data_IF_476433607571
#
_entry.id   IF_476433607571
#
_cell.length_a   1.000
_cell.length_b   1.000
_cell.length_c   1.000
_cell.angle_alpha   90.00
_cell.angle_beta   90.00
_cell.angle_gamma   90.00
#
_symmetry.space_group_name_H-M   'P 1'
#
loop_
_entity.id
_entity.type
_entity.pdbx_description
1 polymer ?
#
# COMPACT_ATOMS: atom_id res chain seq x y z
N UNK A 1 -31.35 18.31 -24.37
CA UNK A 1 -30.80 18.23 -23.10
C UNK A 1 -30.35 16.58 -23.08
N UNK A 2 -28.54 16.67 -23.51
CA UNK A 2 -28.03 15.62 -23.16
C UNK A 2 -28.32 14.86 -21.85
N UNK A 3 -28.70 13.75 -21.60
CA UNK A 3 -28.67 13.32 -19.99
C UNK A 3 -27.01 13.23 -19.60
N UNK A 4 -26.70 14.10 -18.54
CA UNK A 4 -25.70 13.59 -18.13
C UNK A 4 -25.51 12.40 -17.26
N UNK A 5 -24.17 11.43 -17.64
CA UNK A 5 -23.32 10.41 -17.08
C UNK A 5 -23.75 10.44 -15.69
N UNK A 6 -24.82 9.58 -14.97
CA UNK A 6 -24.70 9.13 -13.89
C UNK A 6 -23.37 9.22 -13.01
N UNK A 7 -22.31 9.18 -13.53
CA UNK A 7 -21.39 8.30 -13.34
C UNK A 7 -20.51 9.44 -13.02
N UNK A 8 -20.02 10.00 -13.79
CA UNK A 8 -20.01 11.63 -14.10
C UNK A 8 -20.33 12.44 -12.91
N UNK A 9 -21.72 12.20 -12.59
CA UNK A 9 -22.73 13.12 -12.14
C UNK A 9 -22.17 13.24 -10.40
N UNK A 10 -21.53 11.33 -10.01
CA UNK A 10 -21.74 11.37 -8.44
C UNK A 10 -20.32 11.31 -8.86
N UNK A 11 -19.26 11.47 -9.40
CA UNK A 11 -17.77 11.90 -9.34
C UNK A 11 -17.41 13.00 -8.60
N UNK A 12 -18.66 14.35 -9.64
CA UNK A 12 -18.35 15.45 -8.91
C UNK A 12 -19.22 16.22 -8.15
N UNK A 13 -20.07 14.89 -7.48
CA UNK A 13 -21.21 15.37 -5.93
C UNK A 13 -20.13 14.76 -5.28
N UNK A 14 -20.27 15.88 -3.69
CA UNK A 14 -19.66 16.14 -2.89
C UNK A 14 -19.67 14.33 -1.69
N UNK A 15 -20.73 13.48 -2.64
CA UNK A 15 -20.73 12.19 -2.38
C UNK A 15 -19.84 11.29 -2.20
N UNK A 16 -19.00 11.75 -3.05
CA UNK A 16 -17.92 10.53 -3.62
C UNK A 16 -16.60 10.64 -2.45
N UNK A 17 -16.79 11.70 -1.78
CA UNK A 17 -15.39 11.95 -1.06
C UNK A 17 -16.19 11.50 0.78
N UNK A 18 -14.91 10.54 1.47
CA UNK A 18 -13.37 10.77 0.57
C UNK A 18 -13.26 10.31 -0.48
N UNK A 19 -12.42 10.45 -1.19
CA UNK A 19 -12.06 9.59 -2.46
C UNK A 19 -10.59 9.92 -2.69
N UNK A 20 -9.81 9.05 -3.35
CA UNK A 20 -8.62 9.14 -3.43
C UNK A 20 -8.21 9.87 -5.30
N UNK A 21 -7.52 10.62 -5.04
CA UNK A 21 -7.65 11.53 -6.33
C UNK A 21 -6.21 11.26 -6.65
N UNK A 22 -5.14 10.75 -6.41
CA UNK A 22 -3.80 10.73 -6.90
C UNK A 22 -2.81 9.88 -6.09
N UNK A 23 -2.35 8.98 -6.38
CA UNK A 23 -1.50 8.04 -5.67
C UNK A 23 -0.05 7.98 -6.94
N UNK A 24 1.12 8.24 -5.61
CA UNK A 24 2.61 8.38 -6.24
C UNK A 24 3.73 7.39 -5.49
N UNK A 25 4.48 6.58 -6.26
CA UNK A 25 5.31 5.93 -5.52
C UNK A 25 6.54 6.15 -4.89
N UNK A 26 6.96 6.05 -3.88
CA UNK A 26 8.19 6.98 -3.50
C UNK A 26 8.91 5.85 -3.41
N UNK A 27 8.74 4.74 -3.36
CA UNK A 27 9.82 3.61 -3.01
C UNK A 27 9.06 2.62 -2.70
N UNK A 28 8.13 1.34 -4.08
CA UNK A 28 7.04 1.03 -3.56
C UNK A 28 7.44 -0.58 -4.32
N UNK A 29 8.09 -1.97 -4.08
CA UNK A 29 8.18 -2.71 -4.44
C UNK A 29 9.18 -2.31 -6.15
N UNK A 30 8.73 -2.80 -6.88
CA UNK A 30 9.66 -2.55 -8.72
C UNK A 30 8.61 -1.34 -8.81
N UNK A 31 7.90 -0.82 -8.76
CA UNK A 31 6.77 0.49 -9.32
C UNK A 31 8.08 1.70 -9.09
N UNK A 32 8.42 2.46 -10.75
CA UNK A 32 9.32 3.35 -10.79
C UNK A 32 9.00 4.91 -10.14
N UNK A 33 9.82 4.71 -9.68
CA UNK A 33 9.64 6.24 -8.04
C UNK A 33 9.51 7.19 -8.46
N UNK A 34 8.81 7.83 -8.01
CA UNK A 34 7.40 9.03 -8.38
C UNK A 34 6.69 8.50 -9.81
N UNK A 35 6.13 7.16 -9.83
CA UNK A 35 5.02 6.72 -11.07
C UNK A 35 3.85 7.50 -10.22
N UNK A 36 3.27 7.94 -11.05
CA UNK A 36 1.42 8.67 -10.48
C UNK A 36 0.60 8.26 -10.90
N UNK A 37 -0.51 7.71 -10.50
CA UNK A 37 -1.62 7.38 -10.87
C UNK A 37 -2.44 8.40 -10.25
N UNK A 38 -3.52 9.28 -11.46
CA UNK A 38 -4.63 9.96 -11.36
C UNK A 38 -5.88 9.24 -11.41
N UNK A 39 -7.08 9.68 -10.61
CA UNK A 39 -8.11 8.95 -10.65
C UNK A 39 -9.27 10.14 -11.13
N UNK A 40 -9.54 10.22 -12.40
CA UNK A 40 -10.54 11.44 -12.87
C UNK A 40 -11.87 10.64 -12.83
N UNK A 41 -12.54 9.66 -12.94
CA UNK A 41 -13.06 8.94 -12.74
C UNK A 41 -13.55 7.76 -11.81
N UNK A 42 -14.88 7.72 -11.34
CA UNK A 42 -15.23 6.96 -10.07
C UNK A 42 -14.59 5.77 -10.46
N UNK A 43 -14.23 4.84 -11.39
CA UNK A 43 -13.73 3.96 -12.11
C UNK A 43 -13.03 3.70 -12.86
N UNK A 44 -11.53 2.82 -11.75
CA UNK A 44 -10.58 2.96 -12.70
C UNK A 44 -10.41 1.31 -13.00
N UNK A 45 -9.73 1.29 -14.15
CA UNK A 45 -9.29 -0.24 -14.81
C UNK A 45 -7.81 -0.28 -15.06
N UNK A 46 -6.98 -0.58 -14.24
CA UNK A 46 -5.89 -1.02 -14.49
C UNK A 46 -5.00 -2.28 -15.32
N UNK A 47 -4.98 -1.91 -16.33
CA UNK A 47 -4.60 -3.01 -17.45
C UNK A 47 -2.81 -3.33 -18.21
N UNK A 48 -2.71 -4.20 -18.02
CA UNK A 48 -1.16 -4.43 -18.77
C UNK A 48 -0.48 -5.86 -18.51
N UNK A 49 0.40 -6.08 -19.12
CA UNK A 49 1.32 -7.66 -18.78
C UNK A 49 1.40 -7.95 -17.64
N UNK A 50 1.32 -9.29 -17.16
CA UNK A 50 1.61 -10.17 -15.76
C UNK A 50 3.00 -9.17 -15.51
N UNK A 51 2.85 -9.07 -14.05
CA UNK A 51 4.54 -8.79 -13.52
C UNK A 51 4.68 -7.34 -13.54
N UNK A 52 3.71 -6.34 -14.13
CA UNK A 52 3.55 -5.24 -14.48
C UNK A 52 3.14 -4.43 -13.06
N UNK A 53 3.30 -4.80 -11.60
CA UNK A 53 3.08 -3.97 -10.37
C UNK A 53 1.66 -3.55 -10.42
N UNK A 54 0.27 -4.13 -11.54
CA UNK A 54 -0.68 -3.32 -11.37
C UNK A 54 -1.25 -4.13 -9.64
N UNK A 55 -1.27 -5.13 -8.94
CA UNK A 55 -1.00 -5.49 -7.96
C UNK A 55 -1.07 -4.84 -6.79
N UNK A 56 0.05 -4.47 -6.82
CA UNK A 56 0.97 -3.49 -5.92
C UNK A 56 0.63 -2.55 -5.92
N UNK A 57 -0.14 -1.75 -6.94
CA UNK A 57 -0.67 -0.53 -6.54
C UNK A 57 -2.25 -0.52 -5.94
N UNK A 58 -2.81 -1.38 -6.28
CA UNK A 58 -4.52 -2.02 -5.93
C UNK A 58 -3.72 -2.25 -4.10
N UNK A 59 -3.04 -3.07 -3.96
CA UNK A 59 -2.39 -2.58 -2.32
C UNK A 59 -2.10 -1.91 -1.64
N UNK A 60 -1.63 -0.85 -2.29
CA UNK A 60 -1.14 0.48 -1.86
C UNK A 60 -2.36 1.59 -1.94
N UNK A 61 -3.30 1.30 -2.39
CA UNK A 61 -4.46 1.90 -2.28
C UNK A 61 -5.90 1.46 -1.14
N UNK A 62 -5.44 0.28 -1.02
CA UNK A 62 -6.27 -0.73 0.16
C UNK A 62 -5.74 -0.43 1.42
N UNK A 63 -3.86 0.19 1.32
CA UNK A 63 -3.43 0.95 2.41
C UNK A 63 -3.88 2.43 3.16
N UNK A 64 -4.21 2.95 1.58
CA UNK A 64 -4.38 3.87 2.01
C UNK A 64 -6.00 4.56 3.18
N UNK A 65 -6.79 3.55 3.30
CA UNK A 65 -8.09 3.42 3.94
C UNK A 65 -7.37 3.34 5.51
N UNK A 66 -8.32 3.76 6.18
CA UNK A 66 -7.82 3.84 7.83
C UNK A 66 -8.42 2.81 8.43
N UNK A 67 -7.71 2.10 9.23
CA UNK A 67 -7.35 1.14 9.62
C UNK A 67 -7.11 -0.08 8.48
N UNK A 68 -6.60 0.29 7.68
CA UNK A 68 -6.32 -0.69 6.62
C UNK A 68 -4.58 -0.79 6.63
N UNK A 69 -3.71 -1.78 6.03
CA UNK A 69 -2.59 -2.01 5.82
C UNK A 69 -1.80 -2.55 4.87
N UNK A 70 -0.95 -2.28 4.13
CA UNK A 70 -0.40 -2.76 2.47
C UNK A 70 0.08 -4.66 3.40
N UNK A 71 0.20 -4.61 4.65
CA UNK A 71 0.78 -5.64 5.04
C UNK A 71 -0.14 -6.74 5.53
N UNK A 72 -1.18 -6.50 5.33
CA UNK A 72 -2.83 -7.43 5.07
C UNK A 72 -2.39 -8.25 3.97
N UNK A 73 -1.94 -7.57 2.83
CA UNK A 73 -1.93 -8.91 1.25
C UNK A 73 -0.12 -8.86 1.15
N UNK A 74 0.79 -7.77 1.57
CA UNK A 74 2.04 -7.87 1.36
C UNK A 74 2.91 -7.58 2.34
N UNK A 75 4.51 -9.04 2.50
CA UNK A 75 5.11 -8.10 3.34
C UNK A 75 6.45 -8.16 2.58
N UNK A 76 7.66 -8.30 3.29
CA UNK A 76 9.03 -8.35 3.32
C UNK A 76 10.06 -9.89 3.07
N UNK A 77 10.11 -10.36 2.18
CA UNK A 77 10.94 -11.54 2.75
C UNK A 77 12.15 -11.36 2.36
N UNK A 78 13.52 -12.29 2.96
CA UNK A 78 14.71 -12.21 2.85
C UNK A 78 15.03 -12.21 1.26
N UNK A 79 13.85 -12.65 0.13
CA UNK A 79 14.10 -12.91 -1.28
C UNK A 79 13.94 -12.03 -1.82
N UNK A 80 13.46 -10.56 -1.38
CA UNK A 80 12.86 -9.45 -1.78
C UNK A 80 14.04 -8.62 -1.07
N UNK A 81 15.61 -8.68 -2.21
CA UNK A 81 16.41 -7.66 -1.94
C UNK A 81 15.98 -6.43 -2.35
N UNK A 82 15.62 -5.73 -1.98
CA UNK A 82 15.72 -4.38 -2.44
C UNK A 82 17.41 -3.73 -2.63
N UNK A 83 18.30 -2.99 -3.61
CA UNK A 83 18.98 -2.22 -3.28
C UNK A 83 18.94 -0.80 -2.69
N UNK A 84 19.61 -0.20 -1.76
CA UNK A 84 19.08 0.71 -0.81
C UNK A 84 18.54 0.45 0.21
N UNK A 85 18.55 0.68 1.18
CA UNK A 85 18.19 1.06 2.78
C UNK A 85 17.06 2.11 2.66
N UNK A 86 16.38 2.55 1.71
CA UNK A 86 14.75 2.93 1.34
C UNK A 86 13.88 1.98 1.65
N UNK A 87 13.19 2.79 2.77
CA UNK A 87 11.71 2.15 3.55
C UNK A 87 10.86 2.28 2.42
N UNK A 88 9.64 1.18 2.32
CA UNK A 88 8.81 0.77 1.49
C UNK A 88 7.76 2.39 1.45
N UNK A 89 7.22 3.28 0.80
CA UNK A 89 6.42 4.50 0.81
C UNK A 89 6.03 4.74 -0.74
N UNK A 90 4.68 5.44 0.02
CA UNK A 90 4.36 6.11 -1.25
C UNK A 90 3.63 6.66 -0.64
N UNK A 91 2.82 8.14 -1.26
CA UNK A 91 1.90 9.03 -0.81
C UNK A 91 0.52 8.96 -1.83
N UNK A 92 -0.29 9.62 -1.22
CA UNK A 92 -1.59 9.77 -2.00
C UNK A 92 -3.01 11.23 -1.39
N UNK A 93 -3.41 11.54 -2.38
CA UNK A 93 -4.19 12.60 -2.44
C UNK A 93 -6.00 12.49 -2.19
N UNK A 94 -6.57 13.52 -1.23
CA UNK A 94 -7.74 12.95 -1.31
C UNK A 94 -8.13 14.52 -0.89
N UNK A 95 -9.18 15.20 -1.41
CA UNK A 95 -9.76 16.05 -0.74
C UNK A 95 -10.22 16.32 0.15
N UNK A 96 -10.30 17.40 1.23
CA UNK A 96 -10.64 17.58 2.45
C UNK A 96 -11.86 18.12 2.27
N UNK A 97 -13.16 17.40 2.98
CA UNK A 97 -14.07 18.59 2.78
C UNK A 97 -14.18 19.58 3.90
N UNK A 98 -13.39 19.70 4.92
CA UNK A 98 -13.46 20.98 6.06
C UNK A 98 -12.71 21.93 5.80
N UNK A 99 -11.55 21.76 4.91
CA UNK A 99 -10.50 22.81 4.76
C UNK A 99 -10.93 23.21 3.04
N UNK A 100 -11.57 22.49 2.40
CA UNK A 100 -11.49 22.48 0.67
C UNK A 100 -10.25 21.84 0.34
N UNK A 101 -8.98 21.89 1.16
CA UNK A 101 -7.15 21.60 0.05
C UNK A 101 -7.65 20.13 -0.29
N UNK A 102 -6.55 20.08 -1.12
CA UNK A 102 -5.83 18.33 -0.94
C UNK A 102 -5.19 18.32 0.32
N UNK A 103 -5.52 17.11 0.99
CA UNK A 103 -4.55 16.68 1.76
C UNK A 103 -3.79 15.50 1.05
N UNK A 104 -2.43 15.76 1.32
CA UNK A 104 -1.28 14.53 1.05
C UNK A 104 -0.69 13.93 2.04
N UNK A 105 -1.27 12.68 2.34
CA UNK A 105 -1.06 11.70 3.24
C UNK A 105 0.29 10.66 2.94
N UNK A 106 1.32 11.01 3.58
CA UNK A 106 2.39 10.01 3.51
C UNK A 106 2.52 8.76 4.19
N UNK A 107 2.49 8.10 3.57
CA UNK A 107 2.48 6.45 4.17
C UNK A 107 3.94 5.88 4.29
N UNK A 108 4.34 4.97 4.92
CA UNK A 108 5.48 4.73 4.73
C UNK A 108 5.75 3.35 5.92
N UNK A 109 6.56 2.04 5.64
CA UNK A 109 7.12 1.07 6.49
C UNK A 109 8.05 1.18 7.13
N UNK A 110 7.97 1.78 8.16
CA UNK A 110 8.90 2.55 9.36
C UNK A 110 9.63 0.69 9.61
N UNK A 111 10.55 0.48 9.17
CA UNK A 111 11.05 -0.74 10.26
C UNK A 111 12.13 -0.18 11.05
N UNK A 112 12.17 0.34 11.55
CA UNK A 112 13.80 0.99 12.90
C UNK A 112 13.53 -0.33 13.70
N UNK A 113 14.57 -0.75 14.08
CA UNK A 113 14.91 -2.00 14.94
C UNK A 113 14.43 -2.60 16.25
N UNK A 114 13.13 -1.41 16.44
CA UNK A 114 12.28 -2.09 17.58
C UNK A 114 10.87 -2.08 17.03
N UNK A 115 10.91 -2.20 15.60
CA UNK A 115 8.94 -1.76 15.44
C UNK A 115 9.10 -3.11 13.91
N UNK A 116 8.06 -4.02 13.92
CA UNK A 116 7.93 -4.83 13.16
C UNK A 116 8.02 -4.37 11.71
N UNK A 117 8.67 -5.53 11.18
CA UNK A 117 8.92 -5.04 10.01
C UNK A 117 7.96 -4.93 8.75
N UNK A 118 6.75 -5.42 9.48
CA UNK A 118 5.37 -4.67 8.71
C UNK A 118 4.79 -3.90 9.02
N UNK A 119 5.34 -2.87 10.05
CA UNK A 119 4.93 -1.57 9.88
C UNK A 119 4.80 -0.77 9.89
N UNK A 120 3.33 -0.28 9.44
CA UNK A 120 2.98 1.20 8.40
C UNK A 120 2.67 2.39 9.45
N UNK A 121 3.32 3.57 8.57
CA UNK A 121 2.40 4.31 9.80
C UNK A 121 2.46 6.16 8.59
N UNK A 122 1.57 7.29 8.90
CA UNK A 122 2.08 8.00 8.15
C UNK A 122 2.59 8.77 8.51
N UNK A 123 3.38 9.82 8.21
CA UNK A 123 4.15 10.49 8.46
C UNK A 123 4.25 11.76 7.69
N UNK A 124 4.59 13.28 8.35
CA UNK A 124 4.77 14.40 7.56
C UNK A 124 5.04 14.63 6.09
N UNK A 125 4.32 15.37 5.27
CA UNK A 125 4.60 15.27 3.69
C UNK A 125 6.19 15.15 3.55
N UNK A 126 6.57 15.09 2.57
CA UNK A 126 8.21 14.94 2.36
C UNK A 126 8.39 15.82 1.02
N UNK A 127 8.81 16.71 0.81
CA UNK A 127 9.09 17.69 0.23
C UNK A 127 9.94 16.90 -1.19
N UNK A 128 10.83 15.85 -0.87
CA UNK A 128 11.82 15.46 -1.86
C UNK A 128 10.90 14.29 -2.71
N UNK A 129 9.62 14.27 -2.53
CA UNK A 129 8.71 13.44 -3.10
C UNK A 129 7.66 14.07 -3.98
N UNK A 130 8.05 15.61 -3.86
CA UNK A 130 7.11 16.59 -4.28
C UNK A 130 5.68 17.35 -3.88
N UNK A 131 5.54 16.70 -2.59
CA UNK A 131 4.73 17.00 -1.39
C UNK A 131 4.98 18.01 -0.76
N UNK A 132 3.24 19.04 -0.74
CA UNK A 132 3.16 20.11 -0.27
C UNK A 132 3.47 20.08 1.19
N UNK A 133 4.17 21.04 1.23
CA UNK A 133 4.53 21.01 3.17
C UNK A 133 3.18 21.90 3.58
N UNK A 134 2.66 21.74 4.95
CA UNK A 134 1.62 22.37 5.42
C UNK A 134 2.34 23.21 5.99
N UNK A 135 3.10 24.35 5.94
CA UNK A 135 3.41 25.33 6.44
C UNK A 135 2.40 26.55 7.35
N UNK A 136 2.67 26.22 8.34
CA UNK A 136 2.57 27.18 9.32
C UNK A 136 0.58 27.87 9.57
N UNK A 137 -0.46 27.22 8.71
CA UNK A 137 -1.84 27.48 8.25
C UNK A 137 -2.48 27.14 9.65
N UNK A 138 -2.93 27.84 10.17
CA UNK A 138 -3.79 27.25 10.89
C UNK A 138 -5.13 26.88 10.17
N UNK A 139 -5.06 25.32 9.50
CA UNK A 139 -6.33 24.76 8.58
C UNK A 139 -7.36 24.15 9.77
N UNK A 140 -8.29 24.75 9.56
CA UNK A 140 -9.53 24.32 10.70
C UNK A 140 -9.66 22.88 9.97
N UNK A 141 -8.76 21.73 10.24
CA UNK A 141 -9.49 20.26 9.80
C UNK A 141 -9.31 19.80 10.82
N UNK A 142 -10.21 18.75 10.94
CA UNK A 142 -9.98 17.50 12.07
C UNK A 142 -9.18 16.41 11.70
N UNK A 143 -8.95 16.19 10.07
CA UNK A 143 -8.55 15.26 9.34
C UNK A 143 -6.85 15.82 9.38
N UNK A 144 -6.37 16.73 10.07
CA UNK A 144 -5.08 16.98 10.03
C UNK A 144 -4.66 17.41 11.34
N UNK A 145 -3.64 16.65 11.90
CA UNK A 145 -3.18 16.60 13.26
C UNK A 145 -1.51 17.28 13.07
N UNK A 146 -1.49 18.49 13.69
CA UNK A 146 0.07 18.86 13.30
C UNK A 146 0.45 19.29 11.81
N UNK A 147 1.33 18.34 11.03
CA UNK A 147 1.68 18.60 10.03
C UNK A 147 1.14 17.25 9.02
N UNK A 148 0.44 16.42 10.12
CA UNK A 148 0.09 15.25 8.80
C UNK A 148 -1.44 15.10 8.98
N UNK A 149 -1.89 14.74 7.18
CA UNK A 149 -2.70 14.14 7.02
C UNK A 149 -3.74 13.40 7.62
N UNK A 150 -4.63 12.55 8.19
CA UNK A 150 -5.21 11.36 8.41
C UNK A 150 -5.87 10.36 7.36
N UNK A 151 -5.69 9.60 7.25
CA UNK A 151 -6.26 8.47 6.72
C UNK A 151 -7.64 8.71 5.95
N UNK A 152 -7.79 8.15 4.74
CA UNK A 152 -9.48 8.64 4.03
C UNK A 152 -10.38 6.97 5.04
N UNK A 153 -11.30 7.57 5.76
CA UNK A 153 -12.37 6.86 6.39
C UNK A 153 -13.52 6.66 5.70
N UNK A 154 -13.20 5.31 5.14
CA UNK A 154 -14.40 4.79 3.73
C UNK A 154 -14.29 3.29 3.77
N UNK A 155 -15.28 2.68 3.41
CA UNK A 155 -15.17 1.32 3.38
C UNK A 155 -14.87 0.73 2.01
N UNK A 156 -13.91 -0.14 2.08
CA UNK A 156 -13.05 -1.15 1.29
C UNK A 156 -13.18 -2.24 1.26
N UNK A 157 -13.59 -2.70 0.32
CA UNK A 157 -13.40 -4.46 -0.25
C UNK A 157 -12.56 -4.74 -1.33
N UNK A 158 -11.28 -5.45 -1.03
CA UNK A 158 -10.04 -6.06 -1.71
C UNK A 158 -11.02 -7.47 -2.19
N UNK A 159 -11.29 -7.95 -3.43
CA UNK A 159 -11.43 -8.78 -4.15
C UNK A 159 -10.34 -9.32 -4.97
N UNK A 160 -9.97 -10.46 -4.99
CA UNK A 160 -9.48 -11.29 -5.36
C UNK A 160 -9.33 -12.84 -5.69
N UNK A 161 -9.69 -12.93 -7.04
CA UNK A 161 -10.35 -14.09 -7.97
C UNK A 161 -8.83 -15.08 -8.20
N UNK A 162 -8.89 -15.61 -7.35
CA UNK A 162 -7.39 -16.71 -7.79
C UNK A 162 -8.40 -17.82 -7.91
N UNK A 163 -7.95 -18.35 -9.45
CA UNK A 163 -8.57 -20.10 -9.61
C UNK A 163 -7.80 -20.87 -8.76
N UNK A 164 -6.59 -20.79 -8.89
CA UNK A 164 -5.73 -21.58 -7.93
C UNK A 164 -4.99 -21.20 -6.59
N UNK A 165 -4.82 -21.86 -5.46
CA UNK A 165 -4.43 -21.06 -4.28
C UNK A 165 -2.89 -21.97 -4.45
N UNK A 166 -2.17 -21.17 -4.51
CA UNK A 166 -0.73 -21.47 -4.29
C UNK A 166 -0.44 -22.12 -2.80
N UNK A 167 0.23 -23.14 -2.45
CA UNK A 167 1.16 -23.10 -0.97
C UNK A 167 1.21 -21.84 -0.42
N UNK A 168 1.71 -20.89 -1.10
CA UNK A 168 2.32 -19.79 -0.26
C UNK A 168 1.03 -19.38 0.12
N UNK A 169 -0.74 -19.12 -0.67
CA UNK A 169 -1.45 -18.51 -0.37
C UNK A 169 -2.64 -19.49 0.73
N UNK A 170 -2.23 -20.53 0.24
CA UNK A 170 -3.00 -21.45 1.62
C UNK A 170 -1.90 -21.28 2.53
N UNK A 171 -0.72 -21.24 3.23
CA UNK A 171 -0.03 -20.79 4.62
C UNK A 171 -0.54 -19.39 4.92
N UNK A 172 -0.54 -18.15 3.78
CA UNK A 172 -0.76 -17.14 4.51
C UNK A 172 -2.14 -16.55 4.60
N UNK A 173 -3.27 -16.92 3.73
CA UNK A 173 -4.69 -16.84 4.31
C UNK A 173 -5.38 -18.21 5.03
N UNK A 174 -4.86 -19.23 4.51
CA UNK A 174 -5.70 -20.23 5.02
C UNK A 174 -5.35 -21.03 6.48
N UNK A 175 -4.20 -21.19 6.91
CA UNK A 175 -3.24 -21.57 8.00
C UNK A 175 -3.45 -21.00 9.25
N UNK A 176 -4.09 -21.58 10.37
CA UNK A 176 -4.34 -21.09 11.90
C UNK A 176 -3.73 -20.82 12.59
N UNK A 177 -2.28 -21.60 12.37
CA UNK A 177 -1.05 -21.31 12.52
C UNK A 177 0.07 -22.17 12.50
N UNK A 178 0.97 -21.91 11.25
CA UNK A 178 1.73 -22.68 10.97
C UNK A 178 2.50 -23.51 11.68
N UNK A 179 2.90 -22.58 13.25
CA UNK A 179 3.82 -23.25 13.92
C UNK A 179 3.81 -22.49 15.35
N UNK A 180 3.60 -23.40 16.25
CA UNK A 180 4.10 -22.52 17.70
C UNK A 180 4.74 -21.58 18.03
N UNK A 181 6.45 -22.01 16.93
CA UNK A 181 7.48 -21.11 17.22
C UNK A 181 7.35 -19.78 16.60
N UNK A 182 6.28 -19.50 15.71
CA UNK A 182 6.40 -17.87 15.02
C UNK A 182 4.67 -17.32 15.63
N UNK A 183 4.67 -16.03 15.66
CA UNK A 183 3.94 -14.99 16.18
C UNK A 183 2.72 -14.66 15.13
N UNK A 184 3.33 -15.00 13.98
CA UNK A 184 2.59 -14.60 12.81
C UNK A 184 2.69 -15.66 11.07
N UNK A 185 1.86 -15.55 10.58
CA UNK A 185 1.89 -16.46 9.37
C UNK A 185 3.00 -15.92 8.78
N UNK A 186 3.48 -14.83 8.53
CA UNK A 186 4.67 -13.97 7.78
C UNK A 186 5.72 -14.51 8.40
N UNK A 187 6.16 -14.40 9.88
CA UNK A 187 7.33 -14.87 10.50
C UNK A 187 7.88 -16.10 10.17
N UNK A 188 6.61 -16.98 9.73
CA UNK A 188 7.03 -18.40 9.27
C UNK A 188 7.33 -18.46 8.33
N UNK A 189 6.58 -17.28 7.14
CA UNK A 189 7.33 -17.60 5.72
C UNK A 189 8.50 -16.84 5.91
N UNK A 190 8.72 -16.65 6.37
CA UNK A 190 10.05 -15.22 6.71
C UNK A 190 11.44 -15.89 6.88
N UNK A 191 11.49 -16.81 7.96
CA UNK A 191 12.23 -17.74 8.60
C UNK A 191 12.62 -19.24 7.39
N UNK A 192 11.25 -20.12 7.12
CA UNK A 192 11.59 -20.17 5.77
C UNK A 192 12.15 -19.93 4.03
N UNK A 193 11.73 -18.72 4.20
CA UNK A 193 11.72 -18.23 2.73
C UNK A 193 13.85 -17.78 2.91
N UNK A 194 14.70 -17.82 4.23
CA UNK A 194 15.77 -17.75 3.74
C UNK A 194 16.81 -19.21 3.73
N UNK A 195 15.76 -20.56 3.60
CA UNK A 195 16.43 -21.22 2.73
C UNK A 195 16.30 -21.56 1.06
N UNK A 196 15.19 -21.25 0.73
CA UNK A 196 14.90 -20.90 -0.17
C UNK A 196 15.76 -19.73 -1.44
N UNK A 197 16.55 -18.84 -0.52
CA UNK A 197 17.13 -17.81 -0.87
C UNK A 197 18.63 -18.55 -1.13
N UNK A 198 18.73 -18.96 -0.21
CA UNK A 198 20.02 -19.69 0.04
C UNK A 198 20.37 -20.57 -1.05
N UNK A 199 19.59 -21.24 -1.31
CA UNK A 199 19.17 -22.29 -2.78
C UNK A 199 19.89 -21.49 -3.83
N UNK A 200 18.48 -20.35 -4.26
CA UNK A 200 19.23 -19.67 -5.53
C UNK A 200 20.53 -19.15 -5.41
N UNK A 201 21.10 -18.77 -4.47
CA UNK A 201 22.09 -17.77 -4.46
C UNK A 201 23.32 -19.17 -4.35
N UNK A 202 23.22 -19.87 -4.11
CA UNK A 202 24.01 -21.77 -4.56
C UNK A 202 23.63 -21.74 -5.64
N UNK A 203 22.90 -21.45 -6.57
CA UNK A 203 22.46 -22.16 -8.09
C UNK A 203 21.73 -23.95 -7.27
N UNK A 204 21.34 -24.38 -6.51
CA UNK A 204 21.93 -25.73 -5.68
C UNK A 204 20.67 -26.41 -6.92
N UNK A 205 21.21 -27.70 -7.05
CA UNK A 205 19.46 -28.78 -7.76
C UNK A 205 18.98 -29.54 -6.97
N UNK A 206 19.03 -29.21 -5.70
CA UNK A 206 18.44 -30.11 -4.36
C UNK A 206 18.66 -29.19 -3.13
N UNK A 207 17.77 -29.45 -2.21
CA UNK A 207 17.81 -28.90 -0.96
C UNK A 207 17.11 -30.11 0.08
N UNK A 208 17.61 -30.71 0.58
CA UNK A 208 17.20 -31.35 2.17
C UNK A 208 16.52 -30.14 3.51
N UNK A 209 15.10 -30.27 3.41
CA UNK A 209 15.18 -29.85 4.85
C UNK A 209 15.26 -30.27 5.70
N UNK A 210 16.03 -30.56 6.94
CA UNK A 210 16.18 -31.45 8.24
C UNK A 210 15.14 -30.78 9.24
#
# INVERSE_FOLDING_TARGET
MTKKDPLESIFNSPKIEPFIRKIVFSNFKNIEKLQELTFDYPITVLVGQNGTNKTSALVALYGAVDGKVPSDYWFTTPIDKSEENSYQSYWYSYKDQQSGLSAEVFQHNNQKIDRNADYWETDRPKAQFGMKTVENKKINSTNLSGTRWKKIKKEVVYINFRSELSAFDRCLYHSINPSNAYKTRQDFIRAKSKNLKSSIEKQSTSHILY
#
